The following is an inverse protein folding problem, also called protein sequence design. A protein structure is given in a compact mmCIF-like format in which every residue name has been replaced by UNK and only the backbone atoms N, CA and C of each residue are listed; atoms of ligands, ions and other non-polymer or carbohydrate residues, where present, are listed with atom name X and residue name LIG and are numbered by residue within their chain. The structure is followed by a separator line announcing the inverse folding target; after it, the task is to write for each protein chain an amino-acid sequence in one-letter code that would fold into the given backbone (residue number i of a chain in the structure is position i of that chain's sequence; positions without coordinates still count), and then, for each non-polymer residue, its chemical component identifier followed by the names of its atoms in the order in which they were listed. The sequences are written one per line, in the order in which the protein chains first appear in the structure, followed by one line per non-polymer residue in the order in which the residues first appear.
data_IF_160703584390
#
_entry.id   IF_160703584390
#
_cell.length_a   1.000
_cell.length_b   1.000
_cell.length_c   1.000
_cell.angle_alpha   90.00
_cell.angle_beta   90.00
_cell.angle_gamma   90.00
#
_symmetry.space_group_name_H-M   'P 1'
#
loop_
_entity.id
_entity.type
_entity.pdbx_description
1 polymer ?
#
# COMPACT_ATOMS: atom_id res chain seq x y z
N UNK A 1 -12.51 9.54 -3.91
CA UNK A 1 -11.94 9.25 -2.28
C UNK A 1 -12.61 7.77 -1.61
N UNK A 2 -13.74 7.45 -1.40
CA UNK A 2 -14.62 6.27 -0.70
C UNK A 2 -13.73 4.97 -1.17
N UNK A 3 -13.43 5.08 -2.65
CA UNK A 3 -13.35 3.69 -3.67
C UNK A 3 -11.43 3.35 -2.72
N UNK A 4 -10.98 3.79 -2.66
CA UNK A 4 -9.34 3.77 -2.29
C UNK A 4 -9.94 3.81 -0.41
N UNK A 5 -10.39 3.95 0.28
CA UNK A 5 -10.66 4.00 1.63
C UNK A 5 -11.49 2.80 1.96
N UNK A 6 -12.32 2.11 0.98
CA UNK A 6 -13.14 1.03 0.93
C UNK A 6 -12.24 -0.02 0.74
N UNK A 7 -11.18 0.03 0.18
CA UNK A 7 -10.35 -0.82 -0.60
C UNK A 7 -9.42 -0.93 0.03
N UNK A 8 -8.39 -0.19 0.84
CA UNK A 8 -7.39 -0.20 2.22
C UNK A 8 -8.43 -1.61 3.42
N UNK A 9 -9.70 -1.15 3.41
CA UNK A 9 -10.12 -2.20 4.42
C UNK A 9 -9.96 -3.33 4.04
N UNK A 10 -9.88 -3.93 2.98
CA UNK A 10 -9.65 -5.63 2.49
C UNK A 10 -8.33 -5.97 2.94
N UNK A 11 -7.57 -4.77 3.72
CA UNK A 11 -6.47 -5.25 4.17
C UNK A 11 -5.64 -5.00 5.22
N UNK A 12 -6.69 -4.37 6.20
CA UNK A 12 -6.58 -4.16 7.81
C UNK A 12 -7.17 -6.14 8.62
N UNK A 13 -6.63 -5.98 10.03
CA UNK A 13 -5.73 -7.23 10.18
C UNK A 13 -5.13 -8.20 9.62
N UNK A 14 -5.27 -9.51 10.15
CA UNK A 14 -4.19 -10.82 10.02
C UNK A 14 -4.42 -11.49 8.50
N UNK A 15 -3.63 -11.52 7.59
CA UNK A 15 -4.06 -11.95 6.38
C UNK A 15 -2.30 -12.84 5.92
N UNK A 16 -2.76 -13.50 4.52
CA UNK A 16 -1.23 -14.25 3.68
C UNK A 16 -1.35 -12.94 3.17
N UNK A 17 0.07 -12.30 2.86
CA UNK A 17 0.82 -11.25 2.18
C UNK A 17 1.30 -11.86 1.19
N UNK A 18 1.14 -12.88 0.59
CA UNK A 18 2.07 -13.73 -0.26
C UNK A 18 1.49 -12.79 -1.88
N UNK A 19 0.62 -12.08 -2.20
CA UNK A 19 0.20 -11.40 -3.61
C UNK A 19 1.36 -10.26 -3.27
N UNK A 20 1.37 -9.60 -2.00
CA UNK A 20 2.01 -8.05 -1.99
C UNK A 20 3.22 -8.50 -1.70
N UNK A 21 4.10 -9.43 -1.89
CA UNK A 21 5.70 -9.82 -2.10
C UNK A 21 6.40 -9.90 -3.01
N UNK A 22 7.50 -9.87 -2.77
CA UNK A 22 8.56 -9.96 -4.30
C UNK A 22 8.63 -11.52 -4.85
N UNK A 23 8.40 -11.75 -5.52
CA UNK A 23 8.49 -13.10 -5.92
C UNK A 23 10.34 -13.09 -5.84
N UNK A 24 10.41 -14.81 -5.01
CA UNK A 24 11.76 -15.35 -4.52
C UNK A 24 12.08 -14.96 -3.48
N UNK A 25 11.53 -13.72 -2.70
CA UNK A 25 11.71 -13.29 -1.68
C UNK A 25 11.88 -14.58 0.04
N UNK A 26 12.84 -15.28 0.05
CA UNK A 26 12.72 -16.01 1.23
C UNK A 26 12.44 -15.44 2.48
N UNK A 27 11.04 -16.09 3.06
CA UNK A 27 10.46 -15.31 4.42
C UNK A 27 9.88 -16.60 4.84
N UNK A 28 9.62 -16.43 6.68
CA UNK A 28 9.72 -18.24 6.87
C UNK A 28 7.74 -18.19 7.24
N UNK A 29 7.37 -17.14 6.77
CA UNK A 29 5.57 -17.06 6.82
C UNK A 29 5.42 -15.78 6.28
N UNK A 30 4.28 -15.65 5.28
CA UNK A 30 3.99 -14.34 4.56
C UNK A 30 2.69 -13.76 5.09
N UNK A 31 2.64 -14.49 6.66
CA UNK A 31 0.88 -13.53 7.48
C UNK A 31 1.78 -12.43 8.30
N UNK A 32 1.00 -11.65 7.98
CA UNK A 32 0.82 -10.34 8.65
C UNK A 32 -0.51 -9.72 9.10
N UNK A 33 -0.17 -8.79 10.10
CA UNK A 33 -1.04 -8.07 11.00
C UNK A 33 -1.08 -6.88 10.55
N UNK A 34 -1.68 -5.69 9.92
CA UNK A 34 -2.09 -4.84 9.83
C UNK A 34 -2.45 -4.21 10.43
N UNK A 35 -2.21 -3.34 11.54
CA UNK A 35 -2.52 -2.61 12.62
C UNK A 35 -3.52 -1.61 11.97
N UNK A 36 -3.00 -0.82 11.09
CA UNK A 36 -3.73 0.65 10.72
C UNK A 36 -3.77 0.31 9.55
N UNK A 37 -4.59 0.74 8.24
CA UNK A 37 -4.07 1.80 7.04
C UNK A 37 -5.16 2.59 6.65
N UNK A 38 -4.50 3.39 6.47
CA UNK A 38 -5.69 4.89 6.05
C UNK A 38 -5.59 5.72 4.59
N UNK A 39 -5.88 5.98 4.02
CA UNK A 39 -6.24 6.89 2.64
C UNK A 39 -6.58 8.26 3.16
N UNK A 40 -5.60 9.28 3.43
CA UNK A 40 -5.84 10.77 3.60
C UNK A 40 -5.62 11.97 2.27
N UNK A 41 -6.61 12.89 2.43
CA UNK A 41 -5.79 14.03 1.48
C UNK A 41 -4.06 14.51 2.29
N UNK A 42 -3.23 14.06 1.31
CA UNK A 42 -1.87 14.94 1.81
C UNK A 42 -2.02 16.83 1.69
N UNK A 43 -0.83 17.13 2.18
CA UNK A 43 -0.36 18.42 1.85
C UNK A 43 0.68 17.90 0.81
N UNK A 44 0.93 19.61 0.14
CA UNK A 44 1.83 19.54 -0.98
C UNK A 44 3.28 19.11 -0.85
N UNK A 45 4.22 18.31 -1.31
CA UNK A 45 5.28 17.94 -1.16
C UNK A 45 6.26 19.22 -1.39
N UNK A 46 7.04 19.14 -0.57
CA UNK A 46 8.45 20.17 -0.66
C UNK A 46 8.94 20.30 -1.85
N UNK A 47 9.03 19.31 -2.66
CA UNK A 47 9.56 18.60 -4.21
C UNK A 47 8.98 18.99 -5.46
N UNK A 48 7.78 20.08 -5.02
CA UNK A 48 6.99 20.60 -6.11
C UNK A 48 6.96 22.10 -5.82
N UNK A 49 6.91 22.63 -7.03
CA UNK A 49 7.03 24.34 -7.57
C UNK A 49 5.38 24.49 -6.77
N UNK A 50 5.50 25.39 -6.45
CA UNK A 50 4.14 26.29 -5.87
C UNK A 50 2.96 26.71 -6.99
N UNK A 51 3.49 26.29 -8.35
CA UNK A 51 2.50 26.67 -9.26
C UNK A 51 1.84 25.08 -9.59
N UNK A 52 2.72 23.66 -9.35
CA UNK A 52 2.26 22.79 -9.44
C UNK A 52 1.58 22.26 -8.94
N UNK A 53 2.16 22.45 -7.54
CA UNK A 53 1.19 22.38 -6.07
C UNK A 53 -0.50 22.66 -6.29
N UNK A 54 -0.46 23.62 -6.97
CA UNK A 54 -2.03 23.84 -6.99
C UNK A 54 -3.00 23.16 -8.18
N UNK A 55 -2.11 22.81 -9.49
CA UNK A 55 -2.49 21.48 -10.14
C UNK A 55 -2.90 19.72 -9.43
N UNK A 56 -2.08 19.85 -8.59
CA UNK A 56 -2.10 18.33 -8.29
C UNK A 56 -2.59 18.15 -6.55
N UNK A 57 -3.10 16.86 -6.38
CA UNK A 57 -3.98 16.51 -6.01
C UNK A 57 -2.87 15.75 -4.69
N UNK A 58 -2.62 15.85 -3.64
CA UNK A 58 -1.86 15.14 -2.39
C UNK A 58 -2.81 13.86 -1.80
N UNK A 59 -1.38 12.51 -1.61
CA UNK A 59 -2.73 11.44 -0.92
C UNK A 59 -1.74 10.91 -0.01
N UNK A 60 -2.28 10.85 0.90
CA UNK A 60 -1.36 10.22 2.71
C UNK A 60 -1.62 8.53 2.44
N UNK A 61 -1.17 7.65 2.73
CA UNK A 61 -1.40 6.26 2.05
C UNK A 61 -0.58 6.14 3.66
N UNK A 62 -0.96 5.53 4.98
CA UNK A 62 -0.11 5.63 6.30
C UNK A 62 -0.50 3.94 6.16
N UNK A 63 0.53 2.54 7.12
CA UNK A 63 0.27 1.85 7.04
C UNK A 63 1.19 1.30 8.38
N UNK A 64 0.39 0.74 9.37
CA UNK A 64 1.22 0.10 10.38
C UNK A 64 1.10 -1.28 11.02
N UNK A 65 2.23 -2.08 10.90
CA UNK A 65 2.29 -3.41 11.17
C UNK A 65 3.55 -3.69 12.50
N UNK A 66 3.59 -4.94 12.60
CA UNK A 66 4.85 -5.05 13.73
C UNK A 66 6.13 -5.49 12.62
N UNK A 67 5.80 -5.82 11.47
CA UNK A 67 6.71 -6.32 10.34
C UNK A 67 6.15 -6.14 8.80
N UNK A 68 7.06 -5.78 7.97
CA UNK A 68 6.27 -6.08 6.84
C UNK A 68 7.24 -6.99 5.64
N UNK A 69 6.61 -7.84 4.72
CA UNK A 69 7.29 -8.34 3.60
C UNK A 69 8.35 -7.66 2.50
N UNK A 70 9.24 -7.22 2.07
CA UNK A 70 10.33 -7.33 0.98
C UNK A 70 8.89 -6.40 -0.11
N UNK A 71 9.18 -4.87 0.27
CA UNK A 71 7.78 -4.24 -0.96
C UNK A 71 6.71 -4.24 -1.12
N UNK A 72 6.08 -4.86 0.24
CA UNK A 72 4.63 -5.47 0.90
C UNK A 72 4.08 -3.93 0.57
N UNK A 73 4.56 -2.45 1.50
CA UNK A 73 3.91 -1.29 1.58
C UNK A 73 3.71 -0.68 -0.10
N UNK A 74 4.83 -0.70 -0.74
CA UNK A 74 4.93 -0.10 -2.10
C UNK A 74 4.09 -0.91 -3.23
N UNK A 75 3.76 -2.50 -2.84
CA UNK A 75 2.92 -3.11 -3.60
C UNK A 75 1.46 -2.63 -3.41
N UNK A 76 1.00 -2.80 -2.22
CA UNK A 76 -0.19 -2.35 -1.23
C UNK A 76 -0.53 -0.92 -1.82
N UNK A 77 0.33 0.20 -2.23
CA UNK A 77 0.20 1.39 -2.69
C UNK A 77 0.19 1.69 -3.98
N UNK A 78 1.10 0.78 -5.04
CA UNK A 78 0.28 0.60 -6.22
C UNK A 78 -1.24 -0.01 -6.87
N UNK A 79 -1.73 -0.51 -5.76
CA UNK A 79 -2.88 -1.39 -5.85
C UNK A 79 -4.00 -0.52 -5.63
N UNK A 80 -3.44 0.26 -4.76
CA UNK A 80 -4.67 0.94 -3.58
C UNK A 80 -4.68 2.41 -4.82
N UNK A 81 -3.93 2.95 -5.39
CA UNK A 81 -3.56 3.67 -6.50
C UNK A 81 -4.52 3.52 -7.61
N UNK A 82 -4.22 2.51 -7.85
CA UNK A 82 -4.42 1.40 -8.93
C UNK A 82 -6.65 1.93 -8.86
N UNK A 83 -6.88 1.64 -7.77
CA UNK A 83 -8.33 1.58 -7.50
C UNK A 83 -8.86 3.28 -7.22
N UNK A 84 -7.75 4.18 -6.71
CA UNK A 84 -8.46 5.58 -7.14
C UNK A 84 -7.84 6.10 -8.90
N UNK A 85 -7.64 5.44 -9.33
CA UNK A 85 -7.65 5.78 -10.89
C UNK A 85 -9.09 5.06 -11.73
N UNK A 86 -9.43 4.06 -11.02
CA UNK A 86 -10.71 2.93 -11.46
C UNK A 86 -10.12 2.02 -12.63
N UNK A 87 -8.64 1.54 -12.21
CA UNK A 87 -8.72 0.63 -13.24
C UNK A 87 -8.68 -0.50 -12.15
N UNK A 88 -9.35 -0.86 -10.77
CA UNK A 88 -9.57 -2.12 -9.81
C UNK A 88 -10.52 -1.29 -9.65
N UNK A 89 -11.42 -1.86 -9.14
CA UNK A 89 -12.92 -2.17 -8.29
C UNK A 89 -12.36 -1.98 -6.75
N UNK A 90 -12.47 -1.37 -5.80
CA UNK A 90 -12.39 -1.74 -4.10
C UNK A 90 -12.42 -3.44 -4.22
N UNK A 91 -13.33 -4.35 -4.15
CA UNK A 91 -13.38 -5.40 -3.89
C UNK A 91 -12.83 -6.19 -4.74
N UNK A 92 -11.60 -6.05 -6.08
CA UNK A 92 -10.82 -6.48 -6.02
C UNK A 92 -9.30 -6.75 -5.67
N UNK A 93 -8.90 -5.91 -4.66
CA UNK A 93 -8.24 -5.85 -3.51
C UNK A 93 -8.21 -7.01 -2.89
N UNK A 94 -9.52 -7.27 -2.23
CA UNK A 94 -9.75 -8.47 -1.19
C UNK A 94 -9.36 -9.82 -2.32
N UNK A 95 -10.08 -10.21 -4.02
CA UNK A 95 -9.00 -11.18 -4.08
C UNK A 95 -7.35 -11.05 -4.69
N UNK A 96 -6.73 -10.16 -4.68
CA UNK A 96 -5.82 -10.06 -5.15
C UNK A 96 -5.01 -10.54 -3.69
N UNK A 97 -5.59 -10.31 -2.50
CA UNK A 97 -4.94 -10.29 -1.14
C UNK A 97 -5.14 -12.13 -0.99
N UNK A 98 -6.83 -12.63 -1.58
CA UNK A 98 -6.84 -14.01 -1.24
C UNK A 98 -6.15 -14.87 -2.43
N UNK A 99 -5.85 -14.76 -3.93
CA UNK A 99 -4.69 -15.89 -4.28
C UNK A 99 -3.90 -15.56 -4.36
N UNK A 100 -3.37 -15.05 -3.25
CA UNK A 100 -1.81 -15.46 -2.97
C UNK A 100 -0.40 -15.12 -3.56
N UNK A 101 -0.68 -15.04 -5.07
CA UNK A 101 0.13 -15.61 -5.86
C UNK A 101 1.12 -14.33 -6.36
N UNK A 102 2.19 -14.06 -6.30
CA UNK A 102 2.38 -12.71 -6.04
C UNK A 102 3.02 -12.00 -7.53
N UNK A 103 2.15 -10.47 -6.60
CA UNK A 103 2.27 -9.43 -7.85
C UNK A 103 3.25 -9.48 -9.21
N UNK A 104 4.59 -9.60 -8.21
CA UNK A 104 6.15 -9.57 -8.81
C UNK A 104 6.17 -10.46 -9.79
N UNK A 105 5.60 -11.50 -10.13
CA UNK A 105 5.68 -12.61 -11.15
C UNK A 105 5.07 -12.38 -12.23
N UNK A 106 4.19 -10.97 -12.18
CA UNK A 106 3.30 -10.86 -13.43
C UNK A 106 3.98 -9.37 -13.34
N UNK A 107 4.94 -8.87 -13.30
CA UNK A 107 5.37 -7.28 -13.56
C UNK A 107 4.17 -6.31 -13.05
N UNK A 108 3.69 -6.39 -11.95
CA UNK A 108 2.69 -5.21 -11.77
C UNK A 108 3.93 -4.20 -11.28
N UNK A 109 3.68 -2.99 -11.48
CA UNK A 109 4.02 -1.49 -11.62
C UNK A 109 4.02 -1.50 -9.97
N UNK A 110 5.39 -1.53 -9.06
CA UNK A 110 5.51 -1.04 -7.59
C UNK A 110 5.98 0.29 -7.83
N UNK A 111 4.64 0.94 -6.79
CA UNK A 111 5.26 2.42 -6.28
C UNK A 111 6.35 2.70 -6.23
N UNK A 112 6.61 3.88 -6.29
CA UNK A 112 8.38 4.37 -6.55
C UNK A 112 9.00 4.77 -4.98
N UNK A 113 10.27 4.37 -4.80
CA UNK A 113 10.40 4.25 -3.26
C UNK A 113 10.92 5.42 -2.39
N UNK A 114 10.89 6.70 -3.77
CA UNK A 114 11.10 7.99 -3.08
C UNK A 114 10.10 8.51 -2.34
N UNK A 115 8.75 8.07 -2.88
CA UNK A 115 7.78 8.25 -1.85
C UNK A 115 6.99 7.93 -0.20
N UNK A 116 7.96 6.94 -0.49
CA UNK A 116 8.08 5.94 1.10
C UNK A 116 9.02 6.75 2.17
N UNK A 117 8.69 6.44 3.25
CA UNK A 117 9.46 6.70 4.61
C UNK A 117 8.72 6.22 6.12
N UNK A 118 9.50 6.21 7.34
CA UNK A 118 9.20 5.93 7.95
C UNK A 118 8.80 6.50 9.16
N UNK A 119 7.64 6.71 9.12
CA UNK A 119 7.13 7.91 10.13
C UNK A 119 7.31 7.56 11.99
N UNK A 120 7.60 6.67 12.09
CA UNK A 120 7.53 6.36 13.75
C UNK A 120 8.00 4.70 13.80
N UNK A 121 8.25 4.38 15.03
CA UNK A 121 8.50 2.82 15.98
C UNK A 121 7.96 2.95 17.22
N UNK A 122 6.78 2.52 17.21
CA UNK A 122 6.28 1.93 18.35
C UNK A 122 6.90 1.15 19.47
N UNK A 123 7.32 1.16 20.48
CA UNK A 123 7.99 0.87 21.67
C UNK A 123 6.93 0.11 22.80
N UNK A 124 6.78 -1.20 23.17
CA UNK A 124 6.06 -1.34 24.56
C UNK A 124 6.72 -0.29 25.64
N UNK A 125 5.93 0.00 26.71
CA UNK A 125 5.83 0.63 27.85
C UNK A 125 6.47 -0.58 28.78
#
# INVERSE_FOLDING_TARGET
MVAMQEAAQHLLGTHDFSAFQSAGSPVPSPVRTLRRVSVSPGQASPLVTPEESRKLRFWNLEFESQSFLYRQVRRMTAVLVAVGLGALAPAQVKTILESQDPLGKHQTRVAPAHGLFLKSVLYGN
#
